data_IF_864722421316
#
_entry.id   IF_864722421316
#
_cell.length_a   1.000
_cell.length_b   1.000
_cell.length_c   1.000
_cell.angle_alpha   90.00
_cell.angle_beta   90.00
_cell.angle_gamma   90.00
#
_symmetry.space_group_name_H-M   'P 1'
#
loop_
_entity.id
_entity.type
_entity.pdbx_description
1 polymer ?
#
# COMPACT_ATOMS: atom_id res chain seq x y z
N UNK A 1 1.37 -17.88 2.21
CA UNK A 1 2.35 -16.93 2.74
C UNK A 1 1.02 -15.67 3.12
N UNK A 2 1.93 -15.42 4.47
CA UNK A 2 0.29 -14.73 5.26
C UNK A 2 0.52 -13.43 5.01
N UNK A 3 -0.57 -12.20 4.53
CA UNK A 3 -0.31 -10.76 4.07
C UNK A 3 -1.19 -10.26 4.12
N UNK A 4 -1.11 -8.97 3.99
CA UNK A 4 -2.62 -7.65 4.26
C UNK A 4 -2.67 -6.89 3.06
N UNK A 5 -3.31 -6.35 2.81
CA UNK A 5 -3.90 -5.43 1.28
C UNK A 5 -4.65 -4.20 2.25
N UNK A 6 -3.72 -3.18 2.55
CA UNK A 6 -4.60 -2.05 2.97
C UNK A 6 -4.52 -0.40 2.01
N UNK A 7 -5.19 0.05 2.34
CA UNK A 7 -5.51 1.16 1.36
C UNK A 7 -5.81 2.20 2.48
N UNK A 8 -5.69 3.76 1.57
CA UNK A 8 -6.52 4.77 2.28
C UNK A 8 -6.44 5.94 0.78
N UNK A 9 -7.73 6.38 0.83
CA UNK A 9 -7.69 7.17 -0.01
C UNK A 9 -9.15 8.00 0.02
N UNK A 10 -9.25 9.18 0.19
CA UNK A 10 -10.04 9.89 0.55
C UNK A 10 -11.17 9.72 -0.58
N UNK A 11 -11.31 9.39 -1.86
CA UNK A 11 -12.21 9.63 -3.19
C UNK A 11 -12.50 8.07 -3.15
N UNK A 12 -12.13 6.99 -2.36
CA UNK A 12 -12.27 5.34 -3.42
C UNK A 12 -11.09 5.01 -4.05
N UNK A 13 -10.36 5.92 -4.89
CA UNK A 13 -9.69 5.49 -5.91
C UNK A 13 -8.75 4.26 -5.60
N UNK A 14 -8.18 4.08 -4.37
CA UNK A 14 -7.06 2.67 -4.31
C UNK A 14 -7.79 1.58 -4.07
N UNK A 15 -9.24 1.31 -3.43
CA UNK A 15 -9.94 0.61 -3.28
C UNK A 15 -9.80 -0.74 -4.02
N UNK A 16 -10.32 -0.78 -4.76
CA UNK A 16 -10.90 -1.58 -6.12
C UNK A 16 -9.28 -2.28 -6.79
N UNK A 17 -8.08 -1.28 -6.61
CA UNK A 17 -6.56 -2.20 -6.27
C UNK A 17 -6.51 -3.31 -5.47
N UNK A 18 -6.65 -2.55 -4.27
CA UNK A 18 -5.89 -3.78 -3.06
C UNK A 18 -7.50 -4.26 -2.55
N UNK A 19 -8.62 -4.12 -3.00
CA UNK A 19 -9.27 -5.09 -2.95
C UNK A 19 -9.10 -6.27 -3.94
N UNK A 20 -8.37 -6.35 -5.02
CA UNK A 20 -7.95 -7.43 -5.93
C UNK A 20 -6.38 -8.16 -5.59
N UNK A 21 -5.93 -7.12 -5.18
CA UNK A 21 -4.65 -7.77 -4.48
C UNK A 21 -4.89 -8.77 -3.25
N UNK A 22 -6.03 -8.36 -2.20
CA UNK A 22 -6.61 -9.03 -1.22
C UNK A 22 -7.11 -10.35 -2.27
N UNK A 23 -8.25 -10.51 -3.18
CA UNK A 23 -8.27 -11.14 -3.77
C UNK A 23 -6.85 -12.55 -4.22
N UNK A 24 -6.31 -12.02 -4.86
CA UNK A 24 -5.31 -12.82 -5.34
C UNK A 24 -4.18 -13.34 -4.28
N UNK A 25 -4.10 -12.77 -3.08
CA UNK A 25 -3.50 -13.51 -2.07
C UNK A 25 -3.63 -13.80 -1.14
N UNK A 26 -4.98 -13.99 -1.43
CA UNK A 26 -6.29 -14.60 -0.29
C UNK A 26 -6.00 -14.27 1.21
N UNK A 27 -6.01 -12.59 1.30
CA UNK A 27 -5.73 -11.67 2.36
C UNK A 27 -7.10 -10.79 2.32
N UNK A 28 -6.87 -10.63 3.79
CA UNK A 28 -7.47 -9.77 4.59
C UNK A 28 -7.64 -8.38 3.80
N UNK A 29 -8.58 -7.62 3.22
CA UNK A 29 -8.32 -6.51 2.78
C UNK A 29 -8.94 -5.52 3.43
N UNK A 30 -8.58 -3.93 3.77
CA UNK A 30 -9.32 -3.26 4.89
C UNK A 30 -8.44 -1.53 4.51
N UNK A 31 -9.30 -0.76 4.93
CA UNK A 31 -8.85 0.86 5.08
C UNK A 31 -8.01 1.15 6.59
N UNK A 32 -7.11 1.88 6.07
CA UNK A 32 -6.32 2.27 7.12
C UNK A 32 -6.94 3.30 7.91
N UNK A 33 -7.37 3.07 9.21
CA UNK A 33 -6.65 2.44 10.09
C UNK A 33 -7.91 1.02 9.88
N UNK A 34 -7.22 -0.18 9.85
CA UNK A 34 -7.64 -1.44 9.79
C UNK A 34 -8.59 -1.88 11.00
N UNK A 35 -9.29 -2.20 11.02
CA UNK A 35 -10.08 -2.85 11.99
C UNK A 35 -9.50 -3.88 13.37
N UNK A 36 -8.28 -5.14 12.46
CA UNK A 36 -7.34 -5.76 13.74
C UNK A 36 -5.71 -5.33 13.18
N UNK A 37 -4.80 -5.19 14.23
CA UNK A 37 -3.53 -5.13 14.06
C UNK A 37 -3.29 -6.17 12.63
N UNK A 38 -1.94 -6.20 12.02
CA UNK A 38 -0.90 -6.43 11.30
C UNK A 38 -0.62 -7.72 12.65
N UNK A 39 -0.35 -9.38 12.21
CA UNK A 39 0.59 -9.46 13.32
C UNK A 39 1.19 -11.20 12.24
N UNK A 40 2.41 -10.80 12.55
CA UNK A 40 3.13 -11.67 11.22
C UNK A 40 2.81 -11.35 10.38
N UNK A 41 2.45 -10.68 9.22
CA UNK A 41 2.56 -10.76 8.12
C UNK A 41 3.60 -10.74 6.97
N UNK A 42 4.38 -11.67 6.68
CA UNK A 42 5.25 -11.61 5.66
C UNK A 42 5.67 -9.92 4.97
N UNK A 43 4.50 -9.78 4.13
CA UNK A 43 3.95 -8.30 3.49
C UNK A 43 3.22 -7.86 3.67
N UNK A 44 3.04 -6.81 3.61
CA UNK A 44 2.11 -5.61 4.05
C UNK A 44 1.76 -4.81 2.96
N UNK A 45 0.75 -4.76 1.74
CA UNK A 45 0.39 -3.80 0.65
C UNK A 45 0.27 -2.71 1.06
N UNK A 46 0.28 -1.88 0.69
CA UNK A 46 -0.25 -0.44 1.50
C UNK A 46 -0.45 0.16 0.22
N UNK A 47 -1.74 0.53 -0.12
CA UNK A 47 -1.96 1.56 -1.19
C UNK A 47 -2.43 3.18 -0.67
N UNK A 48 -1.81 3.73 -1.35
CA UNK A 48 -2.15 5.39 -0.73
C UNK A 48 -2.62 6.22 -2.14
N UNK A 49 -3.62 7.13 -1.91
CA UNK A 49 -3.80 8.34 -2.70
C UNK A 49 -3.14 9.42 -1.93
N UNK A 50 -2.12 9.96 -2.49
CA UNK A 50 -1.72 11.47 -1.99
C UNK A 50 -1.09 12.36 -2.75
N UNK A 51 -0.47 13.43 -2.55
CA UNK A 51 0.42 14.28 -3.31
C UNK A 51 1.44 13.93 -2.91
N UNK A 52 2.36 14.87 -2.49
CA UNK A 52 3.24 15.46 -1.88
C UNK A 52 3.81 14.57 -0.11
N UNK A 53 3.10 14.63 0.43
CA UNK A 53 2.93 14.38 1.53
C UNK A 53 2.52 13.23 1.99
N UNK A 54 3.22 11.98 2.82
CA UNK A 54 1.81 11.01 3.14
C UNK A 54 1.14 11.19 4.22
N UNK A 55 -0.61 10.84 4.14
CA UNK A 55 -1.52 11.45 5.04
C UNK A 55 -1.31 10.67 6.35
N UNK A 56 -1.89 11.70 7.55
CA UNK A 56 -1.12 11.54 8.68
C UNK A 56 -1.80 9.96 9.43
N UNK A 57 -3.17 9.68 8.77
CA UNK A 57 -3.31 7.95 9.25
C UNK A 57 -2.22 7.16 8.48
N UNK A 58 -1.67 7.37 7.50
CA UNK A 58 -0.80 6.04 7.27
C UNK A 58 0.38 6.34 8.12
N UNK A 59 0.99 7.60 8.02
CA UNK A 59 1.96 7.92 8.98
C UNK A 59 1.89 7.32 10.30
N UNK A 60 0.85 7.58 11.09
CA UNK A 60 0.30 6.85 12.34
C UNK A 60 0.46 5.61 12.22
N UNK A 61 -0.02 4.22 11.36
CA UNK A 61 -0.30 3.27 11.62
C UNK A 61 1.07 2.52 10.82
N UNK A 62 1.93 3.14 10.37
CA UNK A 62 2.90 2.61 10.11
C UNK A 62 4.11 3.07 10.97
N UNK A 63 4.38 3.60 11.78
CA UNK A 63 4.68 4.09 12.78
C UNK A 63 4.91 3.16 13.76
N UNK A 64 3.98 2.47 13.81
CA UNK A 64 3.57 1.62 14.96
C UNK A 64 4.05 0.10 14.24
N UNK A 65 4.12 -0.37 13.50
CA UNK A 65 5.11 -1.69 12.95
C UNK A 65 6.34 -1.72 13.39
N UNK A 66 6.28 -3.10 13.20
CA UNK A 66 7.41 -3.52 13.95
C UNK A 66 8.17 -5.01 13.23
N UNK A 67 8.94 -5.57 13.50
CA UNK A 67 8.82 -6.86 12.57
C UNK A 67 8.29 -8.28 13.32
N UNK A 68 7.45 -8.18 14.19
CA UNK A 68 6.43 -9.16 14.62
C UNK A 68 4.88 -8.87 14.04
N UNK A 69 4.55 -7.42 13.88
CA UNK A 69 3.57 -7.16 12.97
C UNK A 69 3.65 -7.50 11.31
N UNK A 70 4.80 -7.00 10.60
CA UNK A 70 5.09 -7.22 9.58
C UNK A 70 6.60 -7.46 9.50
N UNK A 71 6.77 -8.37 8.59
CA UNK A 71 7.94 -8.21 8.27
C UNK A 71 9.03 -7.07 7.27
N UNK A 72 8.17 -7.11 6.01
CA UNK A 72 7.99 -5.83 4.53
C UNK A 72 6.68 -5.43 4.68
N UNK A 73 7.16 -4.28 4.21
CA UNK A 73 5.92 -3.41 3.52
C UNK A 73 6.11 -2.86 2.32
N UNK A 74 5.46 -3.00 1.89
CA UNK A 74 5.13 -2.47 0.00
C UNK A 74 4.42 -1.70 -0.27
N UNK A 75 4.85 -0.32 -0.97
CA UNK A 75 3.68 0.69 -1.17
C UNK A 75 3.61 1.08 -2.69
N UNK A 76 2.39 1.45 -2.64
CA UNK A 76 1.74 2.12 -4.32
C UNK A 76 1.31 3.14 -4.22
N UNK A 77 1.24 4.06 -4.90
CA UNK A 77 0.97 5.75 -4.78
C UNK A 77 0.41 5.28 -5.42
N UNK A 78 -0.85 6.52 -5.65
CA UNK A 78 -2.16 7.11 -6.55
C UNK A 78 -1.88 8.68 -6.48
N UNK A 79 -1.13 9.07 -7.43
CA UNK A 79 -1.14 10.49 -7.59
C UNK A 79 -0.50 11.26 -6.92
N UNK A 80 0.90 10.14 -6.76
CA UNK A 80 1.78 10.24 -5.58
C UNK A 80 3.33 10.39 -6.23
N UNK A 81 4.37 11.27 -5.14
CA UNK A 81 5.41 11.17 -5.09
C UNK A 81 5.91 10.16 -4.48
N UNK A 82 7.33 9.30 -4.79
CA UNK A 82 7.94 8.51 -3.77
C UNK A 82 8.79 9.20 -2.49
N UNK A 83 9.02 10.08 -3.07
CA UNK A 83 9.63 10.75 -2.38
C UNK A 83 8.84 11.20 -0.68
N UNK A 84 7.44 11.15 -0.90
CA UNK A 84 6.88 11.53 0.21
C UNK A 84 6.98 10.25 1.47
N UNK A 85 7.32 9.49 0.86
CA UNK A 85 7.55 8.29 1.47
C UNK A 85 8.71 8.13 2.60
N UNK A 86 9.90 9.01 2.28
CA UNK A 86 11.48 8.85 2.62
C UNK A 86 11.23 8.81 4.30
N UNK A 87 10.58 9.66 4.77
CA UNK A 87 10.50 9.83 6.38
C UNK A 87 9.87 8.55 6.86
N UNK A 88 9.06 8.15 6.29
CA UNK A 88 8.05 6.41 6.47
C UNK A 88 9.30 5.55 6.58
N UNK A 89 9.68 5.44 5.30
CA UNK A 89 10.29 4.21 5.06
C UNK A 89 11.79 4.07 6.67
N UNK A 90 12.07 5.47 6.63
CA UNK A 90 13.55 5.46 7.46
C UNK A 90 13.05 4.95 8.51
N UNK A 91 11.91 5.38 9.26
CA UNK A 91 11.24 5.04 10.61
C UNK A 91 11.01 3.61 10.41
N UNK A 92 10.17 2.70 9.55
CA UNK A 92 9.97 1.23 9.34
C UNK A 92 11.31 0.64 9.64
N UNK A 93 12.56 0.91 8.49
CA UNK A 93 13.70 0.79 8.64
C UNK A 93 14.27 0.20 9.81
N UNK A 94 13.76 1.68 11.06
CA UNK A 94 14.62 1.47 12.06
C UNK A 94 14.01 0.72 13.37
N UNK A 95 12.94 0.69 12.76
CA UNK A 95 11.84 -0.39 13.62
C UNK A 95 12.45 -2.02 13.42
N UNK A 96 12.92 -2.39 12.48
CA UNK A 96 13.64 -2.94 11.62
C UNK A 96 12.37 -4.09 10.51
N UNK A 97 11.59 -3.09 10.13
CA UNK A 97 10.77 -3.70 8.68
C UNK A 97 11.17 -3.19 7.52
N UNK A 98 11.41 -3.93 7.00
CA UNK A 98 11.78 -3.97 5.23
C UNK A 98 10.91 -2.95 4.30
N UNK A 99 11.40 -1.94 3.77
CA UNK A 99 10.46 -1.57 2.85
C UNK A 99 10.94 -1.78 1.81
N UNK A 100 10.20 -2.41 0.50
CA UNK A 100 10.22 -2.77 -0.52
C UNK A 100 10.75 -1.45 -1.24
N UNK A 101 12.11 -1.35 -2.19
CA UNK A 101 12.45 -0.65 -3.28
C UNK A 101 11.28 0.10 -3.85
N UNK A 102 11.15 -1.47 -4.50
CA UNK A 102 10.19 -1.31 -5.77
C UNK A 102 8.77 -0.22 -5.48
N UNK A 103 8.71 0.71 -5.73
CA UNK A 103 7.45 1.18 -5.18
C UNK A 103 6.34 1.73 -6.53
N UNK A 104 5.37 1.28 -6.76
CA UNK A 104 4.70 1.44 -8.15
C UNK A 104 3.94 3.00 -8.07
N UNK A 105 3.48 3.67 -9.05
CA UNK A 105 3.30 5.00 -8.89
C UNK A 105 2.22 4.68 -10.28
N UNK A 106 0.65 5.41 -9.74
CA UNK A 106 -0.36 5.40 -11.05
C UNK A 106 -0.72 6.78 -10.87
N UNK A 107 -1.18 7.03 -11.77
CA UNK A 107 -2.38 8.47 -12.21
C UNK A 107 -3.75 7.98 -12.25
N UNK A 108 -4.14 8.39 -11.40
CA UNK A 108 -5.88 8.14 -11.46
C UNK A 108 -6.64 9.25 -12.06
N UNK A 109 -6.98 10.03 -13.29
CA UNK A 109 -7.90 11.38 -13.16
C UNK A 109 -9.00 11.00 -12.76
N UNK A 110 -9.43 12.53 -12.20
CA UNK A 110 -11.26 12.92 -11.84
C UNK A 110 -11.39 14.04 -12.53
N UNK A 111 -12.39 13.64 -12.88
CA UNK A 111 -12.97 15.44 -13.71
C UNK A 111 -13.98 16.11 -12.40
N UNK A 112 -14.74 17.34 -12.84
CA UNK A 112 -15.48 17.84 -12.09
C UNK A 112 -17.07 16.78 -11.91
N UNK A 113 -17.18 16.39 -13.26
CA UNK A 113 -18.43 15.72 -13.19
C UNK A 113 -18.20 14.13 -13.03
N UNK A 114 -17.24 13.55 -12.79
CA UNK A 114 -16.69 11.81 -13.04
C UNK A 114 -15.52 11.89 -11.90
N UNK A 115 -15.85 10.63 -10.98
CA UNK A 115 -14.79 10.32 -9.96
C UNK A 115 -13.78 9.61 -10.87
N UNK A 116 -12.67 9.59 -10.19
CA UNK A 116 -11.84 8.89 -11.04
C UNK A 116 -11.77 7.59 -10.58
N UNK A 117 -11.57 6.33 -11.22
CA UNK A 117 -11.37 4.84 -10.43
C UNK A 117 -10.38 4.00 -11.04
N UNK A 118 -9.59 3.47 -10.88
CA UNK A 118 -8.94 2.67 -11.48
C UNK A 118 -9.69 1.60 -12.77
N UNK A 119 -9.06 1.72 -13.47
CA UNK A 119 -8.99 1.13 -14.66
C UNK A 119 -8.68 -0.40 -15.00
N UNK A 120 -8.87 -1.24 -15.45
CA UNK A 120 -8.71 -2.48 -15.15
C UNK A 120 -6.68 -2.64 -15.79
N UNK A 121 -6.51 -1.75 -16.70
CA UNK A 121 -5.13 -1.46 -16.83
C UNK A 121 -4.35 -1.58 -15.32
N UNK A 122 -4.93 -0.51 -14.70
CA UNK A 122 -4.14 -0.13 -13.48
C UNK A 122 -3.77 -1.24 -12.51
N UNK A 123 -5.07 -1.66 -12.66
CA UNK A 123 -5.10 -2.91 -11.40
C UNK A 123 -4.01 -4.17 -12.08
N UNK A 124 -3.89 -4.24 -13.47
CA UNK A 124 -3.40 -5.39 -13.62
C UNK A 124 -1.61 -4.66 -13.76
N UNK A 125 -1.17 -3.67 -13.71
CA UNK A 125 0.10 -3.12 -13.07
C UNK A 125 -0.11 -2.91 -12.30
N UNK A 126 -0.87 -2.98 -11.32
CA UNK A 126 -0.71 -3.43 -9.75
C UNK A 126 -0.57 -5.01 -9.25
N UNK A 127 -0.97 -5.51 -9.85
CA UNK A 127 -1.00 -7.19 -10.10
C UNK A 127 0.25 -7.97 -10.46
N UNK A 128 1.10 -7.33 -11.58
CA UNK A 128 2.15 -7.41 -12.36
C UNK A 128 3.58 -7.00 -11.64
N UNK A 129 3.15 -5.98 -10.59
CA UNK A 129 3.92 -5.57 -9.54
C UNK A 129 3.98 -6.15 -8.22
N UNK A 130 2.67 -6.63 -7.96
CA UNK A 130 3.03 -7.42 -6.58
C UNK A 130 3.55 -9.04 -6.78
N UNK A 131 3.49 -9.06 -7.98
CA UNK A 131 4.03 -10.64 -8.16
C UNK A 131 5.27 -10.46 -8.54
N UNK A 132 6.27 -8.97 -8.91
CA UNK A 132 7.53 -9.06 -8.87
C UNK A 132 8.34 -9.10 -7.29
N UNK A 133 6.97 -8.20 -6.31
CA UNK A 133 7.38 -7.91 -5.18
C UNK A 133 7.74 -9.26 -3.94
N UNK A 134 6.49 -10.17 -4.84
CA UNK A 134 6.73 -11.34 -3.51
C UNK A 134 7.77 -12.17 -4.31
N UNK A 135 7.84 -12.25 -5.33
CA UNK A 135 8.97 -13.01 -5.87
C UNK A 135 10.42 -12.55 -5.24
N UNK A 136 10.86 -11.34 -4.98
CA UNK A 136 11.47 -10.85 -4.24
C UNK A 136 11.83 -11.50 -2.73
N UNK A 137 11.01 -11.13 -2.29
CA UNK A 137 10.61 -11.52 -0.95
C UNK A 137 11.18 -12.71 0.23
N UNK A 138 12.24 -12.27 1.13
CA UNK A 138 13.02 -13.25 1.64
C UNK A 138 12.45 -13.87 2.98
#
# INVERSE_FOLDING_TARGET
MKAKSLHFSKRGTVQPIASELGRVYQCVCDQIPPAYPCEGEKVVFIGVEMGGKLPAPVDHFCRDLNPTRAKNVAFYLINGNPEGLNGIKSELENHGVHVVDDVLTLEIKSSLFKKGSATEADIQKALDWAEKVVAKLQ
#
